data_IF_309040504641
#
_entry.id   IF_309040504641
#
_cell.length_a   1.000
_cell.length_b   1.000
_cell.length_c   1.000
_cell.angle_alpha   90.00
_cell.angle_beta   90.00
_cell.angle_gamma   90.00
#
_symmetry.space_group_name_H-M   'P 1'
#
loop_
_entity.id
_entity.type
_entity.pdbx_description
1 polymer ?
#
# COMPACT_ATOMS: atom_id res chain seq x y z
N UNK A 1 -8.02 -11.27 -24.65
CA UNK A 1 -7.61 -12.13 -24.73
C UNK A 1 -5.63 -11.84 -24.99
N UNK A 2 -5.14 -11.67 -24.59
CA UNK A 2 -3.38 -11.49 -25.29
C UNK A 2 -2.86 -12.89 -24.21
N UNK A 3 -2.51 -13.73 -25.13
CA UNK A 3 -1.83 -14.79 -23.98
C UNK A 3 -0.90 -15.48 -25.26
N UNK A 4 0.03 -14.17 -25.39
CA UNK A 4 2.01 -15.20 -26.09
C UNK A 4 2.59 -14.42 -25.38
N UNK A 5 3.04 -14.94 -24.65
CA UNK A 5 4.35 -14.46 -23.37
C UNK A 5 5.74 -14.77 -24.76
N UNK A 6 5.28 -15.71 -25.57
CA UNK A 6 6.66 -15.78 -26.74
C UNK A 6 6.93 -14.94 -27.45
N UNK A 7 6.19 -13.84 -27.57
CA UNK A 7 6.69 -13.05 -29.13
C UNK A 7 7.76 -11.62 -28.31
N UNK A 8 7.67 -11.36 -27.26
CA UNK A 8 8.34 -10.05 -26.52
C UNK A 8 9.96 -10.49 -26.67
N UNK A 9 10.41 -11.75 -26.58
CA UNK A 9 11.59 -11.45 -26.12
C UNK A 9 12.21 -12.02 -27.41
N UNK A 10 11.70 -12.06 -28.00
CA UNK A 10 12.08 -12.52 -29.74
C UNK A 10 12.00 -11.21 -30.27
N UNK A 11 11.68 -10.31 -30.38
CA UNK A 11 11.73 -8.97 -30.95
C UNK A 11 12.88 -8.20 -30.77
N UNK A 12 13.07 -8.17 -29.15
CA UNK A 12 14.00 -7.44 -28.68
C UNK A 12 15.54 -7.48 -29.03
N UNK A 13 15.94 -8.86 -29.57
CA UNK A 13 17.07 -9.33 -29.89
C UNK A 13 17.65 -8.78 -31.51
N UNK A 14 16.30 -7.95 -32.51
CA UNK A 14 17.06 -7.50 -33.51
C UNK A 14 17.66 -5.87 -33.74
N UNK A 15 17.42 -5.64 -32.29
CA UNK A 15 17.79 -3.82 -32.16
C UNK A 15 18.89 -3.72 -32.16
N UNK A 16 20.00 -3.89 -33.25
CA UNK A 16 21.10 -3.40 -33.44
C UNK A 16 21.03 -1.60 -33.01
N UNK A 17 22.15 -0.90 -32.36
CA UNK A 17 22.04 0.31 -31.89
C UNK A 17 21.38 1.02 -33.15
N UNK A 18 20.34 1.73 -32.73
CA UNK A 18 20.22 2.69 -33.23
C UNK A 18 19.20 3.67 -32.46
N UNK A 19 20.57 4.52 -32.60
CA UNK A 19 19.44 5.91 -31.40
C UNK A 19 18.83 6.55 -31.91
N UNK A 20 18.16 6.55 -31.16
CA UNK A 20 16.94 8.25 -31.32
C UNK A 20 16.42 8.10 -32.41
N UNK A 21 16.03 7.03 -33.80
CA UNK A 21 15.16 7.21 -35.13
C UNK A 21 14.10 6.92 -34.41
N UNK A 22 12.97 7.95 -34.67
CA UNK A 22 11.23 7.74 -35.16
C UNK A 22 10.83 6.47 -35.38
N UNK A 23 11.70 6.01 -36.47
CA UNK A 23 11.48 4.70 -37.41
C UNK A 23 11.68 3.34 -36.54
N UNK A 24 12.58 3.26 -35.30
CA UNK A 24 12.83 2.01 -33.93
C UNK A 24 11.25 1.20 -33.73
N UNK A 25 10.65 2.32 -33.35
CA UNK A 25 9.43 2.50 -32.96
C UNK A 25 7.98 1.61 -34.26
N UNK A 26 8.42 2.09 -35.44
CA UNK A 26 7.76 1.09 -36.42
C UNK A 26 8.43 0.25 -37.32
N UNK A 27 9.11 -0.68 -36.88
CA UNK A 27 10.10 -1.69 -37.55
C UNK A 27 9.84 -3.15 -36.02
N UNK A 28 9.62 -2.49 -34.88
CA UNK A 28 9.91 -3.33 -34.06
C UNK A 28 8.85 -4.30 -33.18
N UNK A 29 7.80 -3.64 -33.23
CA UNK A 29 6.59 -3.85 -32.53
C UNK A 29 5.64 -4.18 -32.81
N UNK A 30 5.08 -5.24 -33.87
CA UNK A 30 4.21 -5.87 -34.44
C UNK A 30 3.21 -6.32 -33.61
N UNK A 31 1.94 -5.75 -33.22
CA UNK A 31 1.22 -6.40 -32.24
C UNK A 31 1.40 -5.78 -30.70
N UNK A 32 2.20 -5.08 -30.38
CA UNK A 32 2.22 -4.04 -29.11
C UNK A 32 1.69 -3.25 -29.15
N UNK A 33 0.91 -2.64 -28.69
CA UNK A 33 0.17 -1.45 -28.11
C UNK A 33 0.94 -0.10 -28.02
N UNK A 34 1.03 1.22 -29.00
CA UNK A 34 2.28 2.37 -28.65
C UNK A 34 2.92 3.10 -27.60
N UNK A 35 1.50 2.85 -26.30
CA UNK A 35 2.05 3.40 -24.99
C UNK A 35 2.92 2.48 -24.95
N UNK A 36 3.10 0.96 -24.17
CA UNK A 36 4.05 0.02 -24.34
C UNK A 36 5.35 -0.16 -25.14
N UNK A 37 5.18 0.09 -26.10
CA UNK A 37 6.64 0.24 -27.57
C UNK A 37 7.02 1.52 -26.95
N UNK A 38 6.48 2.42 -26.79
CA UNK A 38 7.39 3.78 -26.41
C UNK A 38 7.71 3.57 -24.74
N UNK A 39 7.23 2.81 -24.07
CA UNK A 39 8.27 3.17 -22.80
C UNK A 39 9.40 1.68 -23.08
N UNK A 40 9.18 0.36 -24.17
CA UNK A 40 10.58 -0.18 -23.97
C UNK A 40 11.28 0.96 -24.84
N UNK A 41 10.86 1.27 -26.12
CA UNK A 41 11.79 2.15 -27.02
C UNK A 41 12.61 3.15 -25.97
N UNK A 42 12.47 3.79 -25.44
CA UNK A 42 12.68 4.64 -24.26
C UNK A 42 13.71 4.34 -23.16
N UNK A 43 13.90 2.88 -22.73
CA UNK A 43 15.35 2.29 -22.21
C UNK A 43 15.97 1.76 -23.09
N UNK A 44 15.63 1.22 -24.25
CA UNK A 44 16.97 1.30 -25.32
C UNK A 44 17.64 3.09 -26.12
N UNK A 45 17.43 4.05 -25.58
CA UNK A 45 18.55 4.96 -25.70
C UNK A 45 19.78 5.33 -25.00
N UNK A 46 19.77 3.66 -24.24
CA UNK A 46 20.93 3.62 -23.45
C UNK A 46 21.66 2.02 -24.16
N UNK A 47 22.99 2.65 -23.75
CA UNK A 47 24.12 2.18 -24.31
C UNK A 47 24.27 0.57 -23.10
N UNK A 48 24.55 -0.64 -23.31
CA UNK A 48 24.71 -1.61 -22.05
C UNK A 48 25.91 -1.20 -21.65
N UNK A 49 26.12 -1.00 -20.16
CA UNK A 49 27.33 -0.99 -19.60
C UNK A 49 28.27 -2.07 -18.98
N UNK A 50 27.61 -3.29 -19.18
CA UNK A 50 28.66 -4.48 -18.59
C UNK A 50 28.23 -5.88 -19.99
N UNK A 51 29.40 -6.07 -20.33
CA UNK A 51 28.66 -7.25 -21.21
C UNK A 51 30.13 -8.18 -21.22
N UNK A 52 29.61 -9.38 -21.20
CA UNK A 52 30.33 -10.91 -21.03
C UNK A 52 30.37 -11.27 -22.56
N UNK A 53 31.71 -11.55 -23.01
CA UNK A 53 32.56 -12.40 -24.54
C UNK A 53 31.29 -13.18 -24.70
N UNK A 54 31.69 -14.10 -23.65
CA UNK A 54 30.67 -15.25 -23.69
C UNK A 54 28.99 -15.54 -23.95
N UNK A 55 28.19 -14.61 -23.96
CA UNK A 55 27.15 -14.08 -23.98
C UNK A 55 26.95 -12.91 -25.36
N UNK A 56 27.65 -12.47 -25.84
CA UNK A 56 27.51 -11.63 -26.88
C UNK A 56 27.10 -12.31 -28.17
N UNK A 57 27.11 -13.59 -28.53
CA UNK A 57 26.49 -14.25 -29.45
C UNK A 57 26.03 -15.01 -29.23
N UNK A 58 24.69 -15.27 -29.61
CA UNK A 58 23.24 -15.92 -29.23
C UNK A 58 22.96 -17.24 -30.33
N UNK A 59 22.83 -18.51 -30.29
CA UNK A 59 22.52 -19.33 -31.13
C UNK A 59 20.80 -19.13 -31.74
N UNK A 60 20.83 -19.44 -33.24
CA UNK A 60 19.43 -18.89 -34.05
C UNK A 60 18.37 -19.78 -32.81
N UNK A 61 18.92 -20.86 -32.47
CA UNK A 61 17.49 -21.29 -32.18
C UNK A 61 17.38 -21.73 -30.63
N UNK A 62 18.22 -20.99 -30.02
CA UNK A 62 17.74 -20.42 -28.19
C UNK A 62 17.38 -19.13 -28.04
N UNK A 63 16.23 -19.36 -27.04
CA UNK A 63 15.37 -18.36 -26.37
C UNK A 63 16.15 -17.63 -25.39
N UNK A 64 16.41 -16.21 -25.89
CA UNK A 64 17.69 -15.63 -24.89
C UNK A 64 17.04 -14.37 -24.59
N UNK A 65 17.25 -13.94 -23.18
CA UNK A 65 16.53 -12.40 -22.38
C UNK A 65 17.97 -11.63 -22.08
N UNK A 66 18.82 -12.10 -22.18
CA UNK A 66 20.04 -11.49 -21.01
C UNK A 66 20.57 -10.03 -22.08
N UNK A 67 20.53 -10.19 -23.22
CA UNK A 67 20.23 -8.90 -24.19
C UNK A 67 19.52 -7.92 -23.74
N UNK A 68 18.32 -8.21 -23.56
CA UNK A 68 17.44 -7.14 -22.79
C UNK A 68 17.51 -6.83 -21.12
N UNK A 69 18.17 -7.65 -20.09
CA UNK A 69 18.20 -7.48 -19.44
C UNK A 69 19.26 -7.07 -19.26
N UNK A 70 20.18 -7.19 -19.80
CA UNK A 70 21.29 -6.31 -19.56
C UNK A 70 21.17 -4.23 -19.77
N UNK A 71 19.97 -4.19 -20.88
CA UNK A 71 19.21 -2.92 -20.65
C UNK A 71 18.31 -2.66 -19.61
N UNK A 72 17.43 -3.54 -19.62
CA UNK A 72 16.09 -3.43 -18.07
C UNK A 72 17.42 -3.06 -17.44
N UNK A 73 18.07 -3.90 -16.87
CA UNK A 73 18.60 -4.32 -15.12
C UNK A 73 19.32 -3.00 -15.16
N UNK A 74 19.50 -2.27 -16.08
CA UNK A 74 20.73 -1.19 -15.86
C UNK A 74 20.15 0.19 -16.11
N UNK A 75 18.29 0.02 -16.57
CA UNK A 75 17.88 1.23 -16.22
C UNK A 75 16.49 1.28 -15.06
N UNK A 76 17.59 2.09 -13.97
CA UNK A 76 16.80 2.02 -12.56
C UNK A 76 16.25 3.07 -12.53
N UNK A 77 15.11 3.62 -12.24
CA UNK A 77 13.91 4.51 -12.23
C UNK A 77 13.22 3.85 -10.82
N UNK A 78 12.22 4.74 -10.38
CA UNK A 78 11.38 4.56 -9.26
C UNK A 78 10.13 3.45 -9.25
N UNK A 79 9.84 3.15 -10.51
CA UNK A 79 9.53 1.63 -10.44
C UNK A 79 10.08 0.71 -11.49
N UNK A 80 9.84 -0.75 -11.60
CA UNK A 80 10.24 -1.16 -13.17
C UNK A 80 8.91 -2.60 -13.36
N UNK A 81 8.99 -2.25 -14.71
CA UNK A 81 7.88 -3.04 -15.37
C UNK A 81 8.77 -4.71 -15.71
N UNK A 82 8.54 -5.20 -14.75
CA UNK A 82 9.51 -6.73 -15.15
C UNK A 82 8.41 -7.89 -16.03
N UNK A 83 9.20 -8.62 -17.14
CA UNK A 83 8.53 -9.08 -17.86
C UNK A 83 8.09 -10.61 -17.11
N UNK A 84 7.46 -11.74 -17.88
CA UNK A 84 7.80 -13.25 -17.42
C UNK A 84 9.40 -13.42 -17.74
N UNK A 85 10.15 -14.39 -16.70
CA UNK A 85 11.44 -14.97 -17.23
C UNK A 85 10.49 -15.85 -17.89
N UNK A 86 11.74 -16.55 -19.39
CA UNK A 86 11.38 -17.33 -20.19
C UNK A 86 11.42 -18.70 -18.94
N UNK A 87 10.36 -19.68 -19.48
CA UNK A 87 10.43 -21.08 -19.22
C UNK A 87 9.96 -21.21 -17.65
N UNK A 88 8.94 -19.92 -17.32
CA UNK A 88 8.97 -19.64 -15.64
C UNK A 88 7.06 -19.61 -15.52
N UNK A 89 6.79 -20.12 -14.39
CA UNK A 89 5.15 -19.87 -13.90
C UNK A 89 5.21 -18.56 -13.68
N UNK A 90 6.23 -17.52 -13.36
CA UNK A 90 6.40 -16.13 -12.56
C UNK A 90 5.69 -15.40 -14.39
N UNK A 91 4.66 -14.70 -13.12
CA UNK A 91 3.98 -13.64 -14.60
C UNK A 91 4.68 -12.39 -14.62
N UNK A 92 4.21 -11.31 -14.97
CA UNK A 92 4.12 -9.83 -15.16
C UNK A 92 4.47 -9.36 -13.96
N UNK A 93 5.10 -8.53 -13.74
CA UNK A 93 5.37 -7.87 -12.10
C UNK A 93 5.75 -6.32 -12.56
N UNK A 94 5.68 -5.63 -11.33
CA UNK A 94 5.63 -4.39 -10.89
C UNK A 94 6.80 -4.42 -9.75
N UNK A 95 7.91 -4.08 -9.75
CA UNK A 95 9.01 -3.53 -8.71
C UNK A 95 8.57 -1.91 -8.24
N UNK A 96 8.77 -1.94 -6.99
CA UNK A 96 8.19 -0.68 -6.26
C UNK A 96 10.15 -0.40 -5.53
N UNK A 97 10.23 0.97 -5.96
CA UNK A 97 11.73 0.94 -5.81
C UNK A 97 12.08 2.30 -4.45
N UNK A 98 11.32 3.05 -4.30
CA UNK A 98 11.47 4.53 -3.79
C UNK A 98 11.53 4.24 -1.90
N UNK A 99 11.39 3.12 -1.63
CA UNK A 99 11.18 2.95 -0.26
C UNK A 99 12.83 3.16 0.14
N UNK A 100 13.15 3.55 1.61
CA UNK A 100 14.30 4.38 2.44
C UNK A 100 14.21 2.87 3.11
N UNK A 101 15.33 2.12 3.34
CA UNK A 101 15.47 0.91 4.88
C UNK A 101 15.75 2.09 5.94
N UNK A 102 14.82 1.14 6.66
CA UNK A 102 14.06 1.73 8.57
C UNK A 102 15.08 0.92 9.17
N UNK A 103 15.40 1.64 10.19
CA UNK A 103 16.26 1.08 11.66
C UNK A 103 15.74 -0.26 12.03
N UNK A 104 14.70 -0.97 12.06
CA UNK A 104 13.90 -1.82 12.69
C UNK A 104 13.01 -2.41 11.58
N UNK A 105 12.94 -4.39 11.70
CA UNK A 105 12.10 -4.99 11.25
C UNK A 105 10.52 -4.51 11.43
N UNK A 106 10.18 -3.99 12.41
CA UNK A 106 8.74 -3.64 12.30
C UNK A 106 8.67 -2.44 11.30
N UNK A 107 9.15 -1.47 11.24
CA UNK A 107 8.78 -0.41 10.47
C UNK A 107 9.31 -0.86 8.96
N UNK A 108 10.12 -1.47 8.38
CA UNK A 108 10.24 -2.49 7.19
C UNK A 108 9.22 -3.04 6.96
N UNK A 109 8.64 -3.78 7.72
CA UNK A 109 7.57 -4.91 7.22
C UNK A 109 6.13 -3.84 7.35
N UNK A 110 6.26 -2.72 8.51
CA UNK A 110 5.31 -2.22 8.07
C UNK A 110 4.72 -1.19 6.68
N UNK A 111 6.21 -0.73 6.06
CA UNK A 111 5.78 -0.08 4.80
C UNK A 111 5.93 -1.32 3.86
N UNK A 112 6.30 -2.17 4.06
CA UNK A 112 6.10 -3.58 2.83
C UNK A 112 4.72 -3.93 2.94
N UNK A 113 4.08 -4.01 3.91
CA UNK A 113 2.84 -4.25 4.04
C UNK A 113 1.95 -3.54 3.71
N UNK A 114 2.24 -2.14 3.81
CA UNK A 114 1.38 -0.97 3.19
C UNK A 114 1.00 -1.47 1.72
N UNK A 115 2.48 -1.55 1.12
CA UNK A 115 2.97 -1.42 -0.26
C UNK A 115 2.10 -2.26 -0.89
N UNK A 116 2.18 -3.38 -0.02
CA UNK A 116 1.37 -4.88 -0.84
C UNK A 116 -0.12 -4.75 -0.64
N UNK A 117 -0.52 -4.00 0.70
CA UNK A 117 -2.49 -3.58 0.89
C UNK A 117 -2.69 -3.02 -0.33
N UNK A 118 -2.07 -1.63 -0.51
CA UNK A 118 -2.53 -0.95 -0.85
C UNK A 118 -2.72 -0.74 -2.47
N UNK A 119 -1.78 -1.55 -3.79
CA UNK A 119 -1.44 -2.46 -4.31
C UNK A 119 -3.16 -3.41 -5.24
N UNK A 120 -3.04 -4.51 -3.89
CA UNK A 120 -4.37 -4.85 -3.79
C UNK A 120 -5.61 -3.92 -3.55
N UNK A 121 -5.35 -2.90 -2.49
CA UNK A 121 -6.62 -1.78 -2.36
C UNK A 121 -6.75 -1.23 -4.45
N UNK A 122 -6.00 -0.61 -4.81
CA UNK A 122 -5.71 0.26 -5.93
C UNK A 122 -6.47 -1.21 -6.85
N UNK A 123 -6.39 -2.33 -7.08
CA UNK A 123 -6.94 -3.05 -8.07
C UNK A 123 -8.32 -3.44 -7.86
N UNK A 124 -8.72 -4.07 -6.32
CA UNK A 124 -9.73 -4.27 -5.97
C UNK A 124 -11.12 -3.33 -6.20
N UNK A 125 -10.89 -1.55 -6.17
CA UNK A 125 -11.05 -0.77 -5.77
C UNK A 125 -11.62 0.49 -7.37
N UNK A 126 -10.75 -0.57 -8.24
CA UNK A 126 -10.36 0.15 -9.51
C UNK A 126 -9.62 0.98 -9.40
N UNK A 127 -9.13 2.00 -8.40
CA UNK A 127 -8.97 3.48 -8.24
C UNK A 127 -8.18 4.22 -9.27
N UNK A 128 -8.67 5.21 -9.78
CA UNK A 128 -7.43 5.91 -10.84
C UNK A 128 -6.72 7.15 -10.53
N UNK A 129 -5.22 6.78 -9.88
CA UNK A 129 -4.64 7.43 -9.57
C UNK A 129 -3.74 8.54 -10.47
N UNK A 130 -4.71 8.66 -11.92
CA UNK A 130 -3.45 8.99 -13.02
C UNK A 130 -3.22 10.47 -12.60
N UNK A 131 -2.00 11.25 -12.65
CA UNK A 131 -2.00 12.32 -12.65
C UNK A 131 -0.57 12.50 -14.13
N UNK A 132 -0.65 13.72 -14.32
CA UNK A 132 0.44 14.27 -15.95
C UNK A 132 1.84 13.91 -15.08
N UNK A 133 2.68 13.14 -15.93
CA UNK A 133 4.12 12.59 -15.57
C UNK A 133 4.99 13.75 -14.82
N UNK A 134 4.63 14.48 -15.63
CA UNK A 134 5.87 16.00 -15.05
C UNK A 134 5.09 15.99 -13.92
N UNK A 135 4.01 16.46 -13.58
CA UNK A 135 3.93 16.03 -11.79
C UNK A 135 4.10 15.38 -10.58
N UNK A 136 4.89 14.29 -11.07
CA UNK A 136 5.27 13.07 -10.56
C UNK A 136 6.88 13.71 -10.28
N UNK A 137 7.57 13.95 -11.29
CA UNK A 137 8.42 14.39 -11.46
C UNK A 137 8.81 15.63 -10.37
N UNK A 138 8.26 16.85 -10.48
CA UNK A 138 8.06 18.22 -9.57
C UNK A 138 7.58 17.45 -7.49
N UNK A 139 6.83 16.22 -7.97
CA UNK A 139 6.77 15.47 -6.67
C UNK A 139 7.78 14.54 -6.02
N UNK A 140 9.00 14.41 -7.18
CA UNK A 140 10.15 13.39 -6.57
C UNK A 140 11.43 14.72 -6.47
N UNK A 141 11.26 15.74 -7.13
CA UNK A 141 12.09 17.05 -6.52
C UNK A 141 11.43 17.29 -5.48
N UNK A 142 10.36 17.72 -4.72
CA UNK A 142 9.69 18.01 -3.63
C UNK A 142 10.27 17.08 -2.36
N UNK A 143 10.31 15.91 -2.70
CA UNK A 143 10.12 14.63 -1.92
C UNK A 143 11.54 14.82 -1.02
N UNK A 144 12.50 14.83 -1.91
CA UNK A 144 13.71 15.14 -1.53
C UNK A 144 14.54 16.38 -0.42
N UNK A 145 13.23 16.99 -0.27
CA UNK A 145 13.55 18.39 0.43
C UNK A 145 13.44 18.08 2.26
N UNK A 146 14.78 18.15 3.22
CA UNK A 146 14.43 18.41 4.36
C UNK A 146 12.80 18.36 4.68
N UNK A 147 12.34 17.68 5.92
CA UNK A 147 11.26 17.57 6.67
C UNK A 147 9.81 17.78 5.44
N UNK A 148 10.27 17.27 4.07
CA UNK A 148 8.99 16.92 2.98
C UNK A 148 8.06 16.89 3.64
N UNK A 149 7.79 15.77 4.48
CA UNK A 149 7.00 15.00 4.89
C UNK A 149 6.00 15.84 5.68
N UNK A 150 6.05 16.93 6.49
CA UNK A 150 5.55 17.47 7.04
C UNK A 150 5.52 19.42 6.44
N UNK A 151 5.97 19.50 5.83
CA UNK A 151 6.14 21.05 4.93
C UNK A 151 6.22 21.45 3.90
N UNK A 152 5.91 20.16 3.08
CA UNK A 152 6.19 20.00 1.79
C UNK A 152 4.43 19.77 1.52
N UNK A 153 3.85 20.13 -0.29
CA UNK A 153 2.70 19.57 -0.65
C UNK A 153 3.25 18.63 -1.82
N UNK A 154 2.25 17.82 -2.20
CA UNK A 154 2.56 16.76 -3.32
C UNK A 154 1.16 17.08 -4.13
N UNK A 155 1.85 17.17 -5.76
CA UNK A 155 0.32 16.76 -7.06
C UNK A 155 0.05 15.38 -5.83
N UNK A 156 -1.01 15.24 -6.19
CA UNK A 156 -2.10 14.34 -6.18
C UNK A 156 -3.50 14.01 -6.98
N UNK A 157 -3.95 12.75 -7.32
CA UNK A 157 -5.44 12.74 -7.68
C UNK A 157 -6.56 13.38 -6.81
N UNK A 158 -7.55 14.32 -7.53
CA UNK A 158 -8.58 14.84 -6.72
C UNK A 158 -9.34 13.63 -6.03
N UNK A 159 -10.09 13.67 -5.05
CA UNK A 159 -10.61 12.54 -4.69
C UNK A 159 -12.11 12.14 -5.34
N UNK A 160 -12.79 12.92 -5.85
CA UNK A 160 -13.82 12.55 -6.81
C UNK A 160 -13.25 12.55 -8.01
N UNK A 161 -12.72 12.33 -8.86
CA UNK A 161 -11.97 11.56 -10.15
C UNK A 161 -11.23 10.43 -9.39
N UNK A 162 -11.25 9.83 -8.27
CA UNK A 162 -10.47 8.79 -7.90
C UNK A 162 -11.58 7.45 -8.67
N UNK A 163 -12.75 6.97 -8.69
CA UNK A 163 -13.31 6.39 -9.61
C UNK A 163 -13.11 5.81 -11.28
N UNK A 164 -12.73 5.05 -11.99
CA UNK A 164 -12.75 4.93 -13.15
C UNK A 164 -14.25 5.06 -13.78
N UNK A 165 -15.30 5.49 -13.32
CA UNK A 165 -16.67 5.32 -13.83
C UNK A 165 -17.38 6.27 -13.86
N UNK A 166 -16.89 7.77 -13.64
CA UNK A 166 -17.79 8.79 -13.62
C UNK A 166 -17.40 9.44 -14.98
N UNK A 167 -18.22 9.10 -15.82
CA UNK A 167 -17.83 10.44 -16.91
C UNK A 167 -18.50 11.94 -17.09
N UNK A 168 -18.17 12.35 -17.12
CA UNK A 168 -19.03 13.92 -16.95
C UNK A 168 -19.79 14.42 -17.62
N UNK A 169 -21.21 13.75 -17.45
CA UNK A 169 -22.85 14.26 -17.72
C UNK A 169 -23.54 12.95 -17.40
N UNK A 170 -23.14 11.97 -16.96
CA UNK A 170 -24.32 11.38 -16.70
C UNK A 170 -23.91 10.86 -14.48
N UNK A 171 -24.71 11.32 -14.25
CA UNK A 171 -24.66 11.10 -13.01
C UNK A 171 -25.28 9.89 -12.17
N UNK A 172 -25.02 8.98 -13.41
CA UNK A 172 -25.06 7.38 -13.18
C UNK A 172 -24.05 7.20 -12.41
N UNK A 173 -24.17 6.75 -10.94
CA UNK A 173 -23.65 6.13 -9.93
C UNK A 173 -23.73 5.10 -10.71
N UNK A 174 -22.52 4.56 -11.00
CA UNK A 174 -21.73 2.74 -11.07
C UNK A 174 -21.84 2.45 -9.44
N UNK A 175 -22.72 1.80 -9.54
CA UNK A 175 -23.07 1.07 -8.45
C UNK A 175 -22.34 0.17 -8.63
N UNK A 176 -20.77 0.18 -7.42
CA UNK A 176 -20.21 -0.31 -6.71
C UNK A 176 -21.29 -0.64 -6.04
N UNK A 177 -21.36 -2.33 -5.70
CA UNK A 177 -22.66 -2.59 -4.90
C UNK A 177 -22.23 -1.90 -3.01
N UNK A 178 -21.13 -1.24 -3.28
CA UNK A 178 -21.09 -0.80 -1.72
C UNK A 178 -20.35 0.86 -1.72
N UNK A 179 -20.76 1.52 -2.74
CA UNK A 179 -21.24 3.28 -2.20
C UNK A 179 -20.49 3.75 -3.06
N UNK A 180 -20.06 5.02 -3.84
CA UNK A 180 -19.44 5.48 -3.92
C UNK A 180 -17.73 5.93 -3.16
N UNK A 181 -16.94 6.31 -3.66
CA UNK A 181 -15.67 6.51 -3.32
C UNK A 181 -15.99 7.92 -2.13
N UNK A 182 -17.15 8.72 -2.34
CA UNK A 182 -17.26 10.08 -1.69
C UNK A 182 -18.24 9.68 -0.42
N UNK A 183 -19.38 8.63 -0.82
CA UNK A 183 -20.08 7.82 0.11
C UNK A 183 -18.83 6.74 1.13
N UNK A 184 -18.06 6.55 0.85
CA UNK A 184 -17.01 5.74 1.28
C UNK A 184 -16.45 6.62 2.12
N UNK A 185 -15.93 7.69 1.62
CA UNK A 185 -15.30 8.83 2.60
C UNK A 185 -15.97 9.24 3.89
N UNK A 186 -17.26 9.16 3.91
CA UNK A 186 -18.65 9.47 4.52
C UNK A 186 -18.43 7.92 5.75
N UNK A 187 -18.22 6.85 5.15
CA UNK A 187 -18.49 5.92 5.61
C UNK A 187 -17.19 5.78 6.72
N UNK A 188 -16.27 5.68 5.72
CA UNK A 188 -14.60 6.33 6.60
C UNK A 188 -14.44 6.68 7.46
N UNK A 189 -14.73 8.16 7.40
CA UNK A 189 -15.03 9.12 8.47
C UNK A 189 -15.56 8.98 9.50
N UNK A 190 -16.44 7.91 9.99
CA UNK A 190 -17.25 7.56 10.99
C UNK A 190 -16.40 6.29 11.84
N UNK A 191 -15.75 5.59 11.06
CA UNK A 191 -14.29 5.13 11.74
C UNK A 191 -13.44 5.50 13.02
N UNK A 192 -13.87 6.81 14.01
CA UNK A 192 -13.80 7.42 15.16
C UNK A 192 -12.46 5.92 15.70
N UNK A 193 -10.74 6.25 15.31
CA UNK A 193 -9.92 5.67 16.16
C UNK A 193 -10.05 4.94 17.26
N UNK A 194 -11.00 4.02 17.75
CA UNK A 194 -11.13 3.26 18.77
C UNK A 194 -12.50 2.71 18.55
N UNK A 195 -12.26 1.11 17.77
CA UNK A 195 -12.95 0.35 17.87
C UNK A 195 -12.74 -1.72 17.11
N UNK A 196 -13.16 -2.69 17.68
CA UNK A 196 -12.97 -3.59 17.32
C UNK A 196 -13.89 -4.79 15.99
N UNK A 197 -13.21 -5.69 15.23
CA UNK A 197 -13.69 -6.26 14.13
C UNK A 197 -14.89 -7.09 14.72
N UNK A 198 -15.82 -7.40 13.82
CA UNK A 198 -16.82 -8.47 14.17
C UNK A 198 -16.58 -9.32 13.15
N UNK A 199 -17.12 -10.29 13.34
CA UNK A 199 -16.40 -11.69 12.48
C UNK A 199 -17.91 -12.03 11.41
N UNK A 200 -17.77 -12.17 10.22
CA UNK A 200 -18.96 -12.84 9.13
C UNK A 200 -18.66 -14.90 9.29
N UNK A 201 -18.80 -15.25 9.91
CA UNK A 201 -18.81 -16.63 9.47
C UNK A 201 -19.97 -17.07 8.49
N UNK A 202 -19.61 -17.41 7.68
CA UNK A 202 -20.56 -18.21 6.25
C UNK A 202 -21.30 -19.44 7.36
N UNK A 203 -22.19 -19.92 6.88
CA UNK A 203 -22.95 -21.10 7.12
C UNK A 203 -24.53 -21.09 6.02
N UNK A 204 -24.24 -22.16 5.44
CA UNK A 204 -25.29 -22.80 4.34
C UNK A 204 -26.48 -22.76 4.97
N UNK A 205 -27.79 -22.68 4.89
CA UNK A 205 -29.01 -23.62 4.01
C UNK A 205 -30.52 -22.67 4.79
N UNK A 206 -31.30 -23.45 3.40
CA UNK A 206 -32.62 -22.64 3.02
C UNK A 206 -33.52 -22.77 4.36
N UNK A 207 -34.71 -21.83 4.39
CA UNK A 207 -36.06 -21.88 4.43
C UNK A 207 -36.71 -20.11 4.73
N UNK A 208 -38.24 -20.94 4.50
CA UNK A 208 -39.24 -19.64 3.81
C UNK A 208 -39.40 -18.78 5.01
N UNK A 209 -39.90 -17.11 3.92
CA UNK A 209 -41.18 -16.64 3.95
C UNK A 209 -41.32 -16.05 5.79
N UNK A 210 -42.09 -14.77 5.88
CA UNK A 210 -42.94 -14.23 6.30
C UNK A 210 -42.85 -12.90 6.71
N UNK A 211 -43.63 -11.62 5.75
CA UNK A 211 -43.53 -10.66 6.55
C UNK A 211 -43.34 -9.69 7.96
N UNK A 212 -43.39 -8.74 8.11
CA UNK A 212 -43.94 -7.38 8.30
C UNK A 212 -43.01 -6.47 9.41
N UNK A 213 -42.68 -5.68 9.18
CA UNK A 213 -42.93 -4.15 9.82
C UNK A 213 -42.34 -2.89 8.81
N UNK A 214 -42.94 -2.38 7.69
CA UNK A 214 -42.39 -1.19 7.10
C UNK A 214 -42.44 0.49 7.96
N UNK A 215 -41.60 0.77 8.20
CA UNK A 215 -41.27 2.26 8.00
C UNK A 215 -40.82 2.41 7.12
N UNK A 216 -41.71 4.15 6.85
CA UNK A 216 -41.32 4.45 5.51
C UNK A 216 -40.24 5.08 5.37
N UNK A 217 -39.67 5.72 4.07
CA UNK A 217 -38.49 6.81 4.58
C UNK A 217 -39.00 7.41 2.96
N UNK A 218 -39.25 8.39 2.50
CA UNK A 218 -40.01 8.85 1.54
C UNK A 218 -39.40 8.85 0.27
N UNK A 219 -39.51 8.19 -0.46
CA UNK A 219 -38.80 8.32 -2.73
C UNK A 219 -39.40 9.62 -2.89
N UNK A 220 -37.96 10.44 -3.29
CA UNK A 220 -38.51 11.86 -3.89
C UNK A 220 -38.74 10.82 -5.30
N UNK A 221 -39.65 11.07 -6.06
CA UNK A 221 -40.24 11.10 -7.56
C UNK A 221 -38.71 11.88 -8.31
N UNK A 222 -37.95 10.97 -9.53
CA UNK A 222 -37.35 11.88 -10.43
C UNK A 222 -38.64 12.66 -11.40
N UNK A 223 -37.85 13.50 -12.07
CA UNK A 223 -38.65 13.86 -13.12
C UNK A 223 -38.29 13.19 -14.82
N UNK A 224 -38.95 13.09 -15.44
CA UNK A 224 -38.85 12.48 -16.47
C UNK A 224 -37.74 12.59 -17.26
N UNK A 225 -37.25 10.99 -18.25
CA UNK A 225 -35.77 11.47 -18.84
C UNK A 225 -35.81 11.82 -19.90
N UNK A 226 -35.64 12.99 -20.15
CA UNK A 226 -35.32 13.51 -21.83
C UNK A 226 -34.12 13.36 -22.39
N UNK A 227 -33.70 12.63 -23.41
CA UNK A 227 -32.78 12.34 -24.33
C UNK A 227 -31.42 12.65 -24.44
N UNK A 228 -30.61 11.40 -24.92
CA UNK A 228 -29.23 11.57 -24.57
C UNK A 228 -27.99 12.72 -25.27
N UNK A 229 -27.67 13.53 -24.27
CA UNK A 229 -26.80 14.76 -24.57
C UNK A 229 -25.50 13.42 -24.93
N UNK A 230 -24.91 13.28 -26.39
CA UNK A 230 -23.29 12.76 -26.44
C UNK A 230 -22.67 13.79 -25.72
N UNK A 231 -21.90 13.76 -24.20
CA UNK A 231 -21.10 14.89 -23.44
C UNK A 231 -19.85 13.55 -23.30
N UNK A 232 -18.93 13.92 -24.71
CA UNK A 232 -17.48 13.29 -24.56
C UNK A 232 -16.46 14.72 -23.69
N UNK A 233 -17.08 15.53 -23.08
CA UNK A 233 -16.04 16.11 -22.61
C UNK A 233 -14.81 15.57 -21.74
N UNK A 234 -14.07 15.80 -22.69
CA UNK A 234 -12.53 15.28 -22.26
C UNK A 234 -11.93 16.09 -21.20
N UNK A 235 -12.14 15.57 -20.56
CA UNK A 235 -11.22 16.15 -18.99
C UNK A 235 -9.90 16.71 -19.06
N UNK A 236 -9.78 17.83 -19.07
CA UNK A 236 -8.02 18.32 -18.69
C UNK A 236 -7.24 17.62 -17.91
N UNK A 237 -6.03 17.30 -18.27
CA UNK A 237 -5.19 16.96 -17.52
C UNK A 237 -4.68 17.53 -16.11
N UNK A 238 -5.05 19.11 -16.37
CA UNK A 238 -4.33 20.00 -15.37
C UNK A 238 -5.53 20.15 -14.61
N UNK A 239 -7.05 19.65 -14.40
CA UNK A 239 -7.94 19.95 -13.38
C UNK A 239 -8.12 18.68 -12.80
N UNK A 240 -7.12 17.29 -12.74
CA UNK A 240 -7.33 16.24 -12.71
C UNK A 240 -6.81 15.69 -10.97
N UNK A 241 -5.66 17.18 -10.71
CA UNK A 241 -4.99 17.02 -9.34
C UNK A 241 -5.02 18.11 -8.97
N UNK A 242 -4.54 18.08 -7.49
CA UNK A 242 -4.63 19.16 -6.32
C UNK A 242 -3.45 19.09 -5.57
N UNK A 243 -2.65 20.31 -4.99
CA UNK A 243 -1.87 19.75 -4.10
C UNK A 243 -2.27 19.59 -1.96
N UNK A 244 -1.41 18.47 -1.93
CA UNK A 244 -2.06 18.03 -0.45
C UNK A 244 -0.45 17.37 0.15
N UNK A 245 -0.56 17.79 1.37
CA UNK A 245 0.16 17.58 2.18
C UNK A 245 0.21 15.75 2.39
N UNK A 246 1.59 15.01 2.66
CA UNK A 246 1.41 13.60 3.13
C UNK A 246 0.64 13.38 4.03
N UNK A 247 0.49 14.20 5.38
CA UNK A 247 -0.82 13.73 6.10
C UNK A 247 -2.24 13.56 5.43
N UNK A 248 -2.69 14.62 4.42
CA UNK A 248 -3.60 14.73 3.56
C UNK A 248 -3.89 13.36 2.55
N UNK A 249 -2.52 13.32 2.12
CA UNK A 249 -2.66 11.99 1.17
C UNK A 249 -2.73 10.14 1.92
N UNK A 250 -2.12 10.67 2.80
CA UNK A 250 -2.21 8.80 4.11
C UNK A 250 -3.42 9.31 4.64
N UNK A 251 -3.67 9.80 5.60
CA UNK A 251 -4.64 10.06 6.55
C UNK A 251 -6.62 10.81 6.27
N UNK A 252 -6.21 11.47 5.18
CA UNK A 252 -7.53 11.82 4.37
C UNK A 252 -7.74 13.11 4.44
N UNK A 253 -8.70 13.83 3.92
CA UNK A 253 -8.62 15.64 3.91
C UNK A 253 -10.13 15.87 3.49
N UNK A 254 -11.07 16.08 3.85
CA UNK A 254 -12.48 16.84 3.77
C UNK A 254 -13.14 16.52 2.21
N UNK A 255 -11.65 16.72 1.17
CA UNK A 255 -11.93 16.13 -0.19
C UNK A 255 -11.03 14.76 -0.94
N UNK A 256 -10.50 14.25 -0.16
CA UNK A 256 -9.75 12.96 -0.16
C UNK A 256 -9.89 11.92 1.01
N UNK A 257 -10.44 10.87 0.47
CA UNK A 257 -10.56 9.82 1.62
C UNK A 257 -9.16 9.26 2.45
N UNK A 258 -7.92 9.13 1.68
CA UNK A 258 -6.67 8.88 2.42
C UNK A 258 -6.59 7.42 2.43
N UNK A 259 -4.80 7.29 1.66
CA UNK A 259 -4.69 5.55 1.43
C UNK A 259 -4.85 4.85 2.65
N UNK A 260 -4.46 5.34 3.70
CA UNK A 260 -4.68 5.12 4.51
C UNK A 260 -6.15 4.13 5.23
N UNK A 261 -7.15 4.83 5.20
CA UNK A 261 -8.50 4.05 5.22
C UNK A 261 -9.22 3.32 4.00
N UNK A 262 -8.64 4.14 2.84
CA UNK A 262 -9.06 2.73 1.56
C UNK A 262 -8.34 1.36 2.03
N UNK A 263 -7.08 1.29 2.44
CA UNK A 263 -6.70 0.20 2.97
C UNK A 263 -6.79 -0.64 4.72
N UNK A 264 -7.68 0.04 4.93
CA UNK A 264 -8.38 -0.42 6.15
C UNK A 264 -9.87 -0.60 5.67
N UNK A 265 -9.87 0.21 5.30
CA UNK A 265 -11.44 -0.92 4.28
C UNK A 265 -11.53 -2.13 3.78
N UNK A 266 -10.28 -1.94 2.75
CA UNK A 266 -10.15 -3.34 1.91
C UNK A 266 -10.00 -4.56 3.27
N UNK A 267 -8.96 -4.14 4.14
CA UNK A 267 -8.54 -5.15 5.44
C UNK A 267 -10.01 -5.68 5.63
N UNK A 268 -10.39 -4.87 5.96
CA UNK A 268 -11.72 -5.36 6.49
C UNK A 268 -12.64 -6.18 5.90
N UNK A 269 -12.80 -5.78 4.52
CA UNK A 269 -13.97 -6.30 3.27
C UNK A 269 -13.24 -8.09 3.44
N UNK A 270 -12.19 -7.78 3.58
CA UNK A 270 -11.45 -9.38 3.05
C UNK A 270 -11.72 -10.26 4.40
N UNK A 271 -11.27 -9.37 5.38
CA UNK A 271 -11.24 -10.07 6.56
C UNK A 271 -9.96 -11.11 6.78
N UNK A 272 -9.49 -11.79 7.75
CA UNK A 272 -8.43 -12.43 8.00
C UNK A 272 -8.29 -13.00 9.52
N UNK A 273 -7.14 -13.35 9.59
CA UNK A 273 -7.12 -13.93 11.09
C UNK A 273 -6.94 -12.53 12.01
N UNK A 274 -7.63 -12.92 13.36
CA UNK A 274 -7.84 -11.46 14.05
C UNK A 274 -6.45 -11.09 14.60
N UNK A 275 -5.52 -11.97 14.97
CA UNK A 275 -4.25 -11.84 15.41
C UNK A 275 -3.69 -10.96 13.99
N UNK A 276 -3.56 -11.38 12.81
CA UNK A 276 -2.69 -10.66 11.60
C UNK A 276 -3.40 -9.28 11.41
N UNK A 277 -5.05 -9.77 11.57
CA UNK A 277 -5.46 -7.62 11.36
C UNK A 277 -4.86 -7.14 12.13
N UNK A 278 -4.96 -7.07 13.45
CA UNK A 278 -4.73 -6.91 14.58
C UNK A 278 -3.40 -6.03 14.43
N UNK A 279 -2.64 -6.91 13.79
CA UNK A 279 -0.91 -6.38 14.09
C UNK A 279 -0.67 -5.70 12.55
N UNK A 280 -2.01 -6.10 11.15
CA UNK A 280 -1.79 -5.27 10.40
C UNK A 280 -1.94 -3.48 10.62
N UNK A 281 -3.26 -3.53 11.39
CA UNK A 281 -3.63 -1.99 11.74
C UNK A 281 -2.78 -1.37 12.92
N UNK A 282 -1.48 -2.08 13.47
CA UNK A 282 -0.41 -1.49 14.58
C UNK A 282 0.13 -0.68 13.21
N UNK A 283 0.52 -1.43 11.77
CA UNK A 283 1.61 -1.03 11.16
C UNK A 283 0.41 0.02 10.65
N UNK A 284 -0.05 0.26 10.24
CA UNK A 284 -1.35 1.30 9.42
C UNK A 284 -1.18 2.37 10.56
N UNK A 285 -1.42 2.34 11.90
CA UNK A 285 -1.19 3.45 13.18
C UNK A 285 -0.21 3.84 13.08
N UNK A 286 1.03 3.02 12.70
CA UNK A 286 2.22 3.49 13.11
C UNK A 286 2.42 4.47 11.48
N UNK A 287 2.03 4.03 10.09
CA UNK A 287 2.33 4.78 8.92
C UNK A 287 1.39 6.66 9.43
N UNK A 288 0.33 5.89 9.80
CA UNK A 288 -0.42 7.14 9.71
C UNK A 288 0.15 8.39 10.61
N UNK A 289 0.78 7.97 12.31
CA UNK A 289 1.12 8.80 12.94
C UNK A 289 2.85 9.45 12.46
N UNK A 290 3.44 8.96 11.45
CA UNK A 290 4.21 9.32 10.71
C UNK A 290 4.36 10.04 9.57
N UNK A 291 3.14 10.05 8.90
CA UNK A 291 2.68 11.23 8.07
C UNK A 291 1.88 12.37 8.73
N UNK A 292 1.49 12.26 9.80
CA UNK A 292 1.14 13.31 10.97
C UNK A 292 2.04 14.06 11.69
N UNK A 293 2.99 13.48 11.90
CA UNK A 293 4.18 14.11 12.37
C UNK A 293 4.32 13.51 14.28
N UNK A 294 3.38 12.79 14.58
CA UNK A 294 3.42 12.42 15.79
C UNK A 294 4.73 11.24 15.95
N UNK A 295 5.08 11.05 14.85
CA UNK A 295 6.46 9.99 15.29
C UNK A 295 7.44 10.73 14.12
N UNK A 296 8.90 10.62 14.39
CA UNK A 296 9.51 11.00 13.51
C UNK A 296 9.87 9.98 12.51
N UNK A 297 10.24 10.84 11.14
CA UNK A 297 11.36 9.62 10.43
C UNK A 297 12.76 9.56 10.84
N UNK A 298 13.26 8.48 10.20
CA UNK A 298 14.65 8.14 10.88
C UNK A 298 15.46 9.30 10.94
N UNK A 299 15.18 10.01 9.64
CA UNK A 299 15.90 11.25 8.95
C UNK A 299 16.02 11.88 10.14
N UNK A 300 14.93 12.47 10.32
CA UNK A 300 14.86 13.72 11.31
C UNK A 300 15.14 13.24 12.83
N UNK A 301 14.68 12.28 12.81
CA UNK A 301 15.68 11.71 14.47
C UNK A 301 16.97 11.64 14.31
N UNK A 302 17.77 11.28 13.19
CA UNK A 302 19.20 11.10 12.66
C UNK A 302 19.53 12.51 12.71
N UNK A 303 18.96 13.49 12.65
CA UNK A 303 19.67 14.79 12.50
C UNK A 303 18.94 15.55 14.04
N UNK A 304 18.16 15.09 14.63
CA UNK A 304 17.84 15.65 16.07
C UNK A 304 18.90 15.25 17.15
N UNK A 305 19.42 13.94 16.85
CA UNK A 305 20.28 13.34 17.42
C UNK A 305 21.69 13.75 17.17
N UNK A 306 22.12 14.16 15.98
CA UNK A 306 23.12 14.81 15.68
C UNK A 306 23.26 15.99 16.32
N UNK A 307 22.34 17.02 16.16
CA UNK A 307 22.23 18.75 16.46
C UNK A 307 22.51 18.57 18.33
N UNK A 308 21.86 17.66 18.59
CA UNK A 308 21.91 17.58 19.94
C UNK A 308 23.13 17.15 20.96
N UNK A 309 24.32 16.64 19.94
CA UNK A 309 25.33 15.85 20.61
C UNK A 309 26.26 17.12 20.76
N UNK A 310 26.85 16.89 22.04
CA UNK A 310 28.12 18.12 22.58
C UNK A 310 29.02 18.44 21.98
N UNK A 311 29.57 17.95 20.69
CA UNK A 311 30.51 17.68 20.51
C UNK A 311 30.11 18.41 18.55
N UNK A 312 28.67 18.60 18.64
CA UNK A 312 28.59 19.47 17.46
C UNK A 312 28.32 20.68 17.48
N UNK A 313 29.27 21.42 16.59
CA UNK A 313 28.83 22.91 16.70
C UNK A 313 28.34 24.06 15.81
N UNK A 314 27.13 22.90 14.88
CA UNK A 314 26.56 23.76 14.69
C UNK A 314 26.51 24.36 12.70
N UNK A 315 28.23 23.60 12.55
CA UNK A 315 28.61 23.76 11.40
C UNK A 315 28.29 22.62 10.16
N UNK A 316 27.91 21.86 10.40
CA UNK A 316 27.32 20.90 9.26
C UNK A 316 28.16 19.83 9.38
N UNK A 317 29.21 19.76 10.02
CA UNK A 317 30.33 19.26 10.32
C UNK A 317 29.79 17.73 11.35
N UNK A 318 29.92 16.47 10.76
CA UNK A 318 29.74 15.07 11.50
C UNK A 318 31.26 14.65 12.05
N UNK A 319 31.56 14.46 12.98
CA UNK A 319 32.77 14.32 13.64
C UNK A 319 32.80 12.75 13.43
N UNK A 320 34.04 11.92 13.41
CA UNK A 320 33.70 10.56 13.90
C UNK A 320 33.40 10.39 14.71
N UNK A 321 33.84 10.79 16.66
CA UNK A 321 32.68 10.67 17.64
C UNK A 321 31.53 10.77 17.68
N UNK A 322 30.82 11.42 16.91
CA UNK A 322 29.46 11.90 16.94
C UNK A 322 28.77 10.86 15.72
N UNK A 323 29.68 10.25 15.21
CA UNK A 323 29.05 9.33 14.31
C UNK A 323 29.13 7.77 14.51
N UNK A 324 30.04 7.80 15.22
CA UNK A 324 30.27 6.29 16.27
C UNK A 324 29.10 5.87 17.20
N UNK A 325 28.84 7.31 18.50
CA UNK A 325 27.72 7.06 18.86
C UNK A 325 26.30 6.90 18.24
N UNK A 326 26.01 7.84 17.42
CA UNK A 326 25.07 7.75 16.43
C UNK A 326 24.51 6.19 15.89
N UNK A 327 25.76 5.34 15.57
CA UNK A 327 25.72 4.75 14.58
C UNK A 327 25.43 3.61 16.26
N UNK A 328 26.08 3.60 17.19
CA UNK A 328 25.57 2.27 18.76
C UNK A 328 24.27 2.68 18.92
N UNK A 329 23.76 3.96 19.14
CA UNK A 329 22.81 4.47 18.81
C UNK A 329 21.11 3.50 17.88
N UNK A 330 21.92 3.70 16.78
CA UNK A 330 20.82 2.74 15.40
C UNK A 330 21.25 1.35 16.13
N UNK A 331 22.50 1.12 16.50
CA UNK A 331 22.25 -0.41 16.89
C UNK A 331 21.65 -1.05 17.74
N UNK A 332 21.96 -0.30 19.35
CA UNK A 332 20.80 -0.67 20.17
C UNK A 332 19.64 -0.54 19.91
N UNK A 333 18.93 0.16 18.62
CA UNK A 333 17.62 0.34 18.55
C UNK A 333 17.06 -0.92 17.63
N UNK A 334 18.06 -1.01 16.46
CA UNK A 334 18.13 -2.10 15.46
C UNK A 334 17.59 -3.85 16.35
N UNK A 335 18.56 -3.69 17.67
CA UNK A 335 18.20 -5.09 18.47
C UNK A 335 17.18 -4.76 19.72
N UNK A 336 16.73 -3.81 20.03
CA UNK A 336 15.59 -3.90 20.28
C UNK A 336 15.81 -3.12 22.02
N UNK A 337 17.50 -3.22 22.44
CA UNK A 337 18.06 -2.09 23.49
C UNK A 337 17.24 -1.14 24.37
N UNK A 338 17.45 -0.16 22.85
CA UNK A 338 16.94 0.90 22.76
C UNK A 338 15.43 1.42 21.75
N UNK A 339 14.32 1.94 22.46
CA UNK A 339 13.04 2.36 21.82
C UNK A 339 12.74 3.96 22.00
N UNK A 340 13.33 4.68 21.28
CA UNK A 340 12.84 6.13 21.28
C UNK A 340 11.50 6.13 20.80
N UNK A 341 10.70 7.02 22.04
CA UNK A 341 9.21 7.04 21.81
C UNK A 341 8.84 8.35 20.40
N UNK A 342 9.89 8.58 20.52
CA UNK A 342 9.59 9.98 19.01
C UNK A 342 9.57 9.60 17.68
N UNK A 343 10.35 7.73 17.91
CA UNK A 343 11.01 7.27 16.53
C UNK A 343 9.39 6.11 16.04
N UNK A 344 10.02 5.25 17.59
CA UNK A 344 8.69 4.02 17.55
C UNK A 344 7.52 4.24 18.63
N UNK A 345 6.66 3.02 17.98
CA UNK A 345 5.23 3.33 18.67
C UNK A 345 5.22 2.33 19.91
N UNK A 346 5.10 3.09 21.13
CA UNK A 346 5.06 1.86 22.81
C UNK A 346 4.45 0.45 22.27
N UNK A 347 5.12 -0.23 22.88
CA UNK A 347 4.62 -1.19 23.09
C UNK A 347 3.51 -1.95 23.91
N UNK A 348 3.32 -1.59 24.52
CA UNK A 348 2.17 -1.55 25.79
C UNK A 348 0.71 -1.27 25.53
N UNK A 349 0.78 -0.63 23.86
CA UNK A 349 -0.65 -0.60 23.21
C UNK A 349 -1.36 -2.01 22.92
N UNK A 350 -0.80 -2.79 23.11
CA UNK A 350 -1.23 -4.67 22.35
C UNK A 350 -0.96 -4.92 23.76
N UNK A 351 -2.11 -5.01 25.07
CA UNK A 351 -2.62 -6.58 25.46
C UNK A 351 -4.15 -6.83 24.84
N UNK A 352 -4.08 -7.62 23.97
CA UNK A 352 -5.33 -8.81 23.97
C UNK A 352 -5.16 -9.11 25.46
N UNK A 353 -5.98 -8.78 25.86
CA UNK A 353 -7.22 -9.36 27.02
C UNK A 353 -7.92 -10.26 26.72
N UNK A 354 -7.56 -11.57 26.78
CA UNK A 354 -8.54 -12.44 26.71
C UNK A 354 -9.61 -12.79 28.01
N UNK A 355 -10.35 -12.02 27.38
CA UNK A 355 -11.97 -11.79 28.35
C UNK A 355 -12.64 -10.79 28.78
N UNK A 356 -12.38 -9.43 28.08
CA UNK A 356 -12.69 -8.50 27.98
C UNK A 356 -14.23 -8.56 27.12
N UNK A 357 -14.99 -7.84 27.54
CA UNK A 357 -16.39 -8.13 26.12
C UNK A 357 -16.39 -6.55 24.82
N UNK A 358 -16.77 -7.58 23.69
CA UNK A 358 -16.59 -6.85 22.65
C UNK A 358 -17.37 -5.34 22.99
N UNK A 359 -16.32 -4.80 22.09
CA UNK A 359 -16.75 -3.04 22.99
C UNK A 359 -17.47 -2.36 22.11
N UNK A 360 -18.91 -3.59 21.53
CA UNK A 360 -19.59 -2.75 20.45
C UNK A 360 -21.21 -2.76 21.26
N UNK A 361 -21.64 -2.55 22.33
CA UNK A 361 -22.72 -2.30 23.05
C UNK A 361 -24.08 -1.99 21.89
N UNK A 362 -25.32 -2.06 21.51
CA UNK A 362 -25.83 -2.85 22.64
C UNK A 362 -26.45 -4.25 22.43
N UNK A 363 -26.34 -4.37 20.61
CA UNK A 363 -27.06 -5.42 20.12
C UNK A 363 -26.82 -6.78 19.43
N UNK A 364 -25.81 -6.63 19.59
CA UNK A 364 -25.06 -7.78 18.73
C UNK A 364 -25.68 -9.52 19.88
N UNK A 365 -26.36 -10.10 19.00
CA UNK A 365 -27.27 -11.52 19.11
C UNK A 365 -26.09 -12.61 18.93
N UNK A 366 -24.81 -12.81 18.86
CA UNK A 366 -23.84 -13.42 18.07
C UNK A 366 -23.11 -13.82 19.35
N UNK A 367 -23.17 -13.16 20.21
CA UNK A 367 -22.16 -13.43 21.08
C UNK A 367 -23.37 -13.67 22.35
N UNK A 368 -24.29 -13.50 22.45
CA UNK A 368 -25.23 -14.13 23.79
C UNK A 368 -25.17 -15.90 23.40
N UNK A 369 -24.43 -16.58 23.84
CA UNK A 369 -24.63 -17.73 24.36
C UNK A 369 -25.12 -17.68 25.95
N UNK A 370 -26.54 -17.72 26.10
CA UNK A 370 -27.25 -17.85 27.11
C UNK A 370 -26.18 -18.70 28.40
N UNK A 371 -25.20 -18.36 29.16
CA UNK A 371 -24.77 -19.45 30.66
C UNK A 371 -25.75 -19.71 31.03
N UNK A 372 -26.80 -19.25 30.84
CA UNK A 372 -27.98 -19.75 32.62
C UNK A 372 -27.82 -21.22 32.21
N UNK A 373 -27.66 -22.04 31.94
CA UNK A 373 -27.99 -23.72 32.03
C UNK A 373 -26.73 -24.34 32.49
N UNK A 374 -25.20 -23.99 32.93
CA UNK A 374 -24.39 -24.82 33.64
C UNK A 374 -24.69 -25.09 34.75
N UNK A 375 -25.66 -25.88 35.68
CA UNK A 375 -25.96 -26.77 37.15
C UNK A 375 -24.62 -26.41 37.58
N UNK A 376 -24.20 -26.23 38.53
CA UNK A 376 -23.33 -26.44 39.94
C UNK A 376 -23.68 -28.05 40.42
N UNK A 377 -22.68 -28.85 40.02
CA UNK A 377 -22.80 -29.83 41.11
C UNK A 377 -21.18 -30.04 41.35
N UNK A 378 -20.89 -29.74 42.65
CA UNK A 378 -19.56 -30.07 43.42
C UNK A 378 -19.56 -31.44 43.40
N UNK A 379 -18.06 -31.95 43.21
CA UNK A 379 -17.98 -33.11 44.19
C UNK A 379 -16.13 -32.95 44.40
N UNK A 380 -15.54 -32.46 45.14
CA UNK A 380 -14.38 -33.27 45.86
C UNK A 380 -13.80 -34.11 45.16
N UNK A 381 -12.67 -33.77 45.21
CA UNK A 381 -11.67 -34.71 45.29
C UNK A 381 -10.02 -34.54 45.35
N UNK A 382 -9.17 -34.85 46.34
CA UNK A 382 -7.62 -34.38 46.78
C UNK A 382 -7.00 -35.08 45.37
N UNK A 383 -5.69 -34.47 45.24
CA UNK A 383 -4.51 -35.32 45.43
C UNK A 383 -2.97 -34.05 45.22
N UNK A 384 -2.53 -33.57 46.00
CA UNK A 384 -1.21 -33.69 45.63
C UNK A 384 -0.12 -33.11 44.65
N UNK A 385 0.70 -32.43 45.27
CA UNK A 385 1.80 -31.94 44.62
C UNK A 385 3.14 -32.47 43.66
N UNK A 386 3.42 -31.94 42.73
CA UNK A 386 4.45 -32.62 42.07
C UNK A 386 5.08 -30.91 41.64
N UNK A 387 6.31 -30.75 42.15
CA UNK A 387 7.17 -29.85 41.80
C UNK A 387 8.58 -30.70 40.83
N UNK A 388 9.04 -29.99 39.38
CA UNK A 388 10.15 -30.31 38.96
C UNK A 388 10.53 -29.53 37.73
N UNK A 389 11.63 -28.86 37.63
CA UNK A 389 11.91 -27.58 36.87
C UNK A 389 12.40 -27.62 35.53
N UNK A 390 11.98 -26.28 34.67
CA UNK A 390 13.18 -25.60 34.33
C UNK A 390 13.55 -26.15 32.82
N UNK A 391 13.40 -25.49 31.42
CA UNK A 391 14.09 -25.51 30.51
C UNK A 391 13.37 -23.85 29.78
N UNK A 392 14.71 -23.08 30.15
CA UNK A 392 14.54 -22.19 29.58
C UNK A 392 14.80 -22.83 27.44
N UNK A 393 14.23 -21.89 26.43
CA UNK A 393 14.58 -21.42 25.39
C UNK A 393 13.50 -20.55 25.24
N UNK A 394 14.09 -19.12 24.87
CA UNK A 394 13.57 -17.63 24.39
C UNK A 394 13.49 -17.91 22.83
N UNK A 395 13.02 -18.17 22.18
CA UNK A 395 12.55 -18.00 20.31
C UNK A 395 11.08 -17.17 20.76
N UNK A 396 10.82 -16.11 20.55
CA UNK A 396 10.10 -15.06 20.35
C UNK A 396 10.43 -14.78 18.78
N UNK A 397 9.09 -15.30 17.75
CA UNK A 397 8.29 -14.58 16.35
C UNK A 397 8.00 -13.24 16.73
#
# INVERSE_FOLDING_TARGET
MLTNSKLLPRYIQRCGFATTDHNCAGRLWIGVEEPLAKHVAHLFIRDPVSAFSERLIVPEDEEFVDHFENIQSTNWQSMRFKPPPLNSSIGWRVEFRPLELQLTDFENAAFVTFVLLISRTILRLKLNLLIPISKVDENMRTAVKRDAVLQQQFYFRRGYLLSTGAYPGLRIAVVVVDGSPTELTLACSKFRRTRSYSIIQNQTEHQTISDDSTQAVNFCKLPDAHSPVSDNSEVNPEDTYILMSISEIMNGSPTFPGLIPLVRHYVHVIGGDPAVVCLVHRYLDFLERRASGDLMTTAAWMRSRIRAHPDYHFDSYVSQTINTDLMQECCAITRGELRPPELLPSLSECTVSTGKPCYLRFSCRQCCVDHSSVKSTDSSANTTAAIVPGTNDGRYC
#
